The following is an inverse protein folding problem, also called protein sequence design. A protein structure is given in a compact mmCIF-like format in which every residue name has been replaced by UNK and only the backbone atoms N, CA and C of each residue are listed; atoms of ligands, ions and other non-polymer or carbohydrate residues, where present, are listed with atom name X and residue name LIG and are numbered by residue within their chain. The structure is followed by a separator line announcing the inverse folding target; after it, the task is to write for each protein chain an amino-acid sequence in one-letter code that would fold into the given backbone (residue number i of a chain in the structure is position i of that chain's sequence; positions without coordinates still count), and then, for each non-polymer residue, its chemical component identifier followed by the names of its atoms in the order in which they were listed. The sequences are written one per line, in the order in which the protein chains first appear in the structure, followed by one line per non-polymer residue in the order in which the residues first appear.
data_IF_471362000151
#
_entry.id   IF_471362000151
#
_cell.length_a   1.000
_cell.length_b   1.000
_cell.length_c   1.000
_cell.angle_alpha   90.00
_cell.angle_beta   90.00
_cell.angle_gamma   90.00
#
_symmetry.space_group_name_H-M   'P 1'
#
loop_
_entity.id
_entity.type
_entity.pdbx_description
1 polymer ?
#
# COMPACT_ATOMS: atom_id res chain seq x y z
N UNK A 1 -36.80 -14.68 75.20
CA UNK A 1 -36.82 -13.87 73.44
C UNK A 1 -36.20 -13.92 72.58
N UNK A 2 -37.18 -13.69 71.72
CA UNK A 2 -37.30 -14.25 70.40
C UNK A 2 -35.83 -14.07 69.39
N UNK A 3 -35.26 -14.53 68.56
CA UNK A 3 -34.08 -14.07 67.82
C UNK A 3 -34.23 -13.29 67.11
N UNK A 4 -33.23 -12.22 67.09
CA UNK A 4 -33.03 -10.74 66.12
C UNK A 4 -32.15 -11.58 64.63
N UNK A 5 -33.33 -11.30 63.94
CA UNK A 5 -32.84 -11.63 62.25
C UNK A 5 -32.34 -10.40 61.86
N UNK A 6 -30.93 -10.46 61.01
CA UNK A 6 -30.14 -9.67 60.94
C UNK A 6 -30.81 -8.78 59.98
N UNK A 7 -31.17 -7.31 59.68
CA UNK A 7 -31.84 -6.67 58.64
C UNK A 7 -31.20 -6.76 57.58
N UNK A 8 -31.51 -6.68 56.11
CA UNK A 8 -30.90 -6.83 55.35
C UNK A 8 -30.19 -5.61 54.81
N UNK A 9 -28.73 -5.08 54.96
CA UNK A 9 -28.46 -4.24 54.32
C UNK A 9 -29.03 -3.61 53.45
N UNK A 10 -29.80 -2.27 53.25
CA UNK A 10 -29.45 -1.91 52.27
C UNK A 10 -28.59 -0.81 51.37
N UNK A 11 -27.83 -1.75 50.52
CA UNK A 11 -27.16 -1.97 49.28
C UNK A 11 -27.30 -0.33 48.79
N UNK A 12 -26.21 0.82 49.44
CA UNK A 12 -26.71 2.23 48.67
C UNK A 12 -27.06 2.18 47.21
N UNK A 13 -27.42 3.62 46.83
CA UNK A 13 -28.19 3.41 45.63
C UNK A 13 -26.87 3.94 44.68
N UNK A 14 -25.86 4.25 45.28
CA UNK A 14 -24.46 5.01 44.65
C UNK A 14 -23.58 3.99 44.27
N UNK A 15 -23.78 2.87 44.92
CA UNK A 15 -23.00 1.59 44.43
C UNK A 15 -23.37 0.81 43.12
N UNK A 16 -25.05 1.31 42.83
CA UNK A 16 -26.25 0.36 42.05
C UNK A 16 -25.55 1.42 40.83
N UNK A 17 -25.06 2.47 40.62
CA UNK A 17 -25.46 3.08 39.96
C UNK A 17 -23.96 3.34 39.45
N UNK A 18 -22.89 3.17 39.81
CA UNK A 18 -21.14 2.50 39.69
C UNK A 18 -20.96 1.62 39.05
N UNK A 19 -22.02 0.27 38.91
CA UNK A 19 -21.91 -1.10 38.58
C UNK A 19 -22.70 -0.91 37.48
N UNK A 20 -23.28 0.01 37.34
CA UNK A 20 -24.61 0.34 35.87
C UNK A 20 -23.81 1.14 34.80
N UNK A 21 -23.04 2.00 35.57
CA UNK A 21 -22.04 2.07 34.64
C UNK A 21 -20.58 1.61 34.57
N UNK A 22 -20.36 1.09 35.28
CA UNK A 22 -18.92 0.07 34.67
C UNK A 22 -20.06 -0.90 33.83
N UNK A 23 -20.81 -0.93 33.98
CA UNK A 23 -21.48 -2.25 32.83
C UNK A 23 -21.38 -1.50 31.41
N UNK A 24 -22.05 -0.35 31.26
CA UNK A 24 -22.24 0.53 29.96
C UNK A 24 -20.97 0.39 29.78
N UNK A 25 -19.82 0.97 30.13
CA UNK A 25 -18.56 1.48 29.75
C UNK A 25 -18.03 0.33 29.35
N UNK A 26 -18.33 -0.40 30.04
CA UNK A 26 -17.74 -1.91 29.29
C UNK A 26 -18.31 -2.25 27.76
N UNK A 27 -19.53 -2.33 27.85
CA UNK A 27 -19.88 -2.61 26.84
C UNK A 27 -19.88 -2.02 25.62
N UNK A 28 -19.74 -0.39 25.79
CA UNK A 28 -19.10 0.35 24.48
C UNK A 28 -17.59 0.03 24.19
N UNK A 29 -16.58 -0.27 25.14
CA UNK A 29 -15.46 -0.79 24.89
C UNK A 29 -15.09 -1.90 24.14
N UNK A 30 -16.30 -2.93 24.71
CA UNK A 30 -16.40 -4.20 23.92
C UNK A 30 -16.92 -4.03 22.30
N UNK A 31 -17.60 -2.97 22.13
CA UNK A 31 -18.56 -2.82 20.88
C UNK A 31 -17.58 -2.07 19.89
N UNK A 32 -16.40 -1.48 20.61
CA UNK A 32 -15.22 -0.49 19.96
C UNK A 32 -14.28 -1.62 19.33
N UNK A 33 -13.70 -2.68 20.56
CA UNK A 33 -13.15 -3.44 20.40
C UNK A 33 -12.81 -4.57 19.12
N UNK A 34 -14.58 -4.62 19.01
CA UNK A 34 -15.20 -5.59 17.91
C UNK A 34 -15.02 -5.10 16.89
N UNK A 35 -15.74 -3.54 16.65
CA UNK A 35 -15.36 -2.73 15.21
C UNK A 35 -14.19 -2.57 14.95
N UNK A 36 -13.49 -2.65 15.93
CA UNK A 36 -11.78 -2.32 15.40
C UNK A 36 -11.34 -3.72 15.04
N UNK A 37 -11.86 -4.75 15.88
CA UNK A 37 -11.64 -6.39 14.80
C UNK A 37 -12.17 -6.46 13.58
N UNK A 38 -13.40 -6.22 13.54
CA UNK A 38 -13.92 -6.17 12.25
C UNK A 38 -13.02 -5.24 10.99
N UNK A 39 -12.40 -3.89 11.35
CA UNK A 39 -12.10 -3.01 10.32
C UNK A 39 -10.76 -3.82 9.88
N UNK A 40 -9.65 -4.26 11.38
CA UNK A 40 -8.49 -4.70 11.09
C UNK A 40 -8.80 -6.03 10.30
N UNK A 41 -9.93 -7.24 10.35
CA UNK A 41 -9.87 -8.30 9.37
C UNK A 41 -10.14 -8.03 8.21
N UNK A 42 -11.36 -6.64 7.76
CA UNK A 42 -11.98 -5.83 6.51
C UNK A 42 -10.26 -5.81 5.75
N UNK A 43 -9.44 -5.15 7.05
CA UNK A 43 -8.00 -4.64 6.04
C UNK A 43 -6.78 -5.60 5.69
N UNK A 44 -6.94 -6.42 6.80
CA UNK A 44 -6.53 -8.26 6.42
C UNK A 44 -6.85 -8.86 4.90
N UNK A 45 -8.34 -8.91 5.40
CA UNK A 45 -8.79 -9.38 3.80
C UNK A 45 -8.66 -8.41 2.32
N UNK A 46 -7.65 -7.08 2.81
CA UNK A 46 -7.38 -6.64 1.29
C UNK A 46 -6.58 -7.98 0.55
N UNK A 47 -7.24 -7.57 -0.60
CA UNK A 47 -7.11 -8.45 -1.81
C UNK A 47 -6.09 -8.57 -1.48
N UNK A 48 -6.07 -10.58 -1.65
CA UNK A 48 -4.14 -10.78 -2.13
C UNK A 48 -4.12 -10.21 -3.39
N UNK A 49 -4.06 -9.41 -4.55
CA UNK A 49 -4.11 -8.86 -5.58
C UNK A 49 -2.94 -9.51 -6.37
N UNK A 50 -2.36 -10.54 -5.03
CA UNK A 50 -0.84 -11.82 -5.76
C UNK A 50 -1.89 -13.08 -6.55
N UNK A 51 -2.71 -13.23 -5.77
CA UNK A 51 -3.94 -14.32 -6.31
C UNK A 51 -4.75 -13.37 -7.67
N UNK A 52 -4.99 -12.66 -8.40
CA UNK A 52 -5.97 -11.96 -9.29
C UNK A 52 -5.03 -12.93 -10.60
N UNK A 53 -6.08 -13.58 -10.92
CA UNK A 53 -5.90 -14.37 -12.58
C UNK A 53 -6.50 -12.93 -13.27
N UNK A 54 -5.13 -12.40 -13.69
CA UNK A 54 -5.26 -11.58 -14.82
C UNK A 54 -6.05 -12.10 -16.28
N UNK A 55 -7.02 -11.01 -16.50
CA UNK A 55 -7.45 -11.39 -17.93
C UNK A 55 -6.98 -11.15 -18.93
N UNK A 56 -6.52 -11.14 -20.30
CA UNK A 56 -6.37 -10.41 -21.11
C UNK A 56 -7.61 -9.73 -21.99
N UNK A 57 -7.91 -8.52 -21.79
CA UNK A 57 -8.93 -7.81 -22.63
C UNK A 57 -8.09 -7.31 -23.86
N UNK A 58 -9.00 -7.24 -25.05
CA UNK A 58 -8.73 -6.98 -26.27
C UNK A 58 -9.17 -5.13 -26.02
N UNK A 59 -7.96 -4.17 -26.76
CA UNK A 59 -8.44 -3.36 -25.98
C UNK A 59 -8.63 -2.51 -27.60
N UNK A 60 -7.85 -2.91 -28.48
CA UNK A 60 -8.04 -2.25 -29.76
C UNK A 60 -7.35 -3.57 -31.18
N UNK A 61 -7.71 -3.39 -32.20
CA UNK A 61 -7.16 -4.28 -33.76
C UNK A 61 -7.72 -5.00 -33.83
N UNK A 62 -6.52 -6.12 -34.36
CA UNK A 62 -7.23 -7.80 -34.49
C UNK A 62 -7.15 -8.49 -33.61
N UNK A 63 -8.02 -9.15 -33.13
CA UNK A 63 -8.04 -10.42 -31.90
C UNK A 63 -6.94 -11.73 -32.51
N UNK A 64 -7.22 -11.90 -33.63
CA UNK A 64 -6.32 -12.88 -34.64
C UNK A 64 -4.67 -12.54 -35.07
N UNK A 65 -4.26 -11.37 -34.34
CA UNK A 65 -2.47 -11.03 -34.94
C UNK A 65 -2.14 -12.21 -34.32
N UNK A 66 -0.67 -12.17 -35.27
CA UNK A 66 0.22 -13.01 -34.50
C UNK A 66 1.23 -11.95 -33.44
N UNK A 67 1.09 -10.78 -33.30
CA UNK A 67 2.17 -9.87 -32.55
C UNK A 67 0.77 -9.10 -31.50
N UNK A 68 1.46 -8.62 -30.30
CA UNK A 68 0.88 -7.83 -29.52
C UNK A 68 1.40 -6.86 -29.23
N UNK A 69 0.51 -6.13 -28.43
CA UNK A 69 0.97 -5.49 -27.55
C UNK A 69 0.28 -4.95 -26.31
N UNK A 70 1.16 -5.08 -25.45
CA UNK A 70 0.53 -5.27 -23.90
C UNK A 70 0.48 -3.90 -23.32
N UNK A 71 -0.88 -3.70 -22.77
CA UNK A 71 -1.17 -2.06 -22.11
C UNK A 71 -1.09 -2.80 -20.57
N UNK A 72 0.05 -2.14 -19.76
CA UNK A 72 0.25 -2.27 -18.30
C UNK A 72 -0.71 -1.27 -17.83
N UNK A 73 -0.72 -1.03 -16.82
CA UNK A 73 -1.77 0.44 -16.07
C UNK A 73 -1.37 0.07 -14.59
N UNK A 74 -0.34 1.38 -14.22
CA UNK A 74 -0.01 1.53 -12.92
C UNK A 74 -0.85 2.80 -12.74
N UNK A 75 -1.78 2.59 -11.69
CA UNK A 75 -2.43 3.43 -10.98
C UNK A 75 -2.71 3.60 -9.46
N UNK A 76 -2.39 4.94 -8.73
CA UNK A 76 -2.31 4.74 -7.44
C UNK A 76 -1.12 4.95 -6.72
N UNK A 77 -1.27 5.00 -5.59
CA UNK A 77 0.15 5.28 -4.51
C UNK A 77 0.89 3.80 -4.91
N UNK A 78 2.19 4.08 -5.31
CA UNK A 78 3.48 3.12 -5.35
C UNK A 78 3.76 2.54 -3.98
N UNK A 79 3.29 1.59 -3.30
CA UNK A 79 3.83 1.11 -1.88
C UNK A 79 3.64 -0.96 -2.51
N UNK A 80 4.91 -1.07 -1.56
CA UNK A 80 5.25 -2.35 -1.18
C UNK A 80 4.05 -3.66 -1.53
N UNK A 81 3.21 -3.29 -0.56
CA UNK A 81 1.76 -4.21 -0.85
C UNK A 81 0.93 -4.25 -2.18
N UNK A 82 0.87 -3.37 -2.42
CA UNK A 82 0.33 -3.26 -4.02
C UNK A 82 0.54 -3.27 -5.11
N UNK A 83 1.54 -3.45 -5.14
CA UNK A 83 2.54 -3.98 -6.16
C UNK A 83 1.93 -4.80 -7.39
N UNK A 84 1.35 -6.08 -6.83
CA UNK A 84 1.24 -7.66 -6.72
C UNK A 84 0.86 -7.74 -8.17
N UNK A 85 -0.06 -6.44 -8.64
CA UNK A 85 -1.27 -6.96 -9.69
C UNK A 85 -0.22 -5.81 -10.57
N UNK A 86 0.68 -5.20 -10.72
CA UNK A 86 1.17 -4.46 -11.76
C UNK A 86 2.53 -5.12 -11.90
N UNK A 87 3.14 -6.07 -11.01
CA UNK A 87 4.35 -7.35 -11.38
C UNK A 87 3.77 -8.10 -12.74
N UNK A 88 2.69 -8.84 -11.79
CA UNK A 88 1.95 -9.83 -12.93
C UNK A 88 1.92 -9.39 -13.78
N UNK A 89 1.57 -8.06 -14.44
CA UNK A 89 0.91 -7.47 -15.64
C UNK A 89 2.42 -7.73 -16.58
N UNK A 90 3.47 -6.90 -15.63
CA UNK A 90 4.42 -7.24 -16.29
C UNK A 90 5.02 -8.45 -16.32
N UNK A 91 5.25 -9.45 -15.63
CA UNK A 91 5.63 -10.41 -16.02
C UNK A 91 4.79 -11.32 -17.15
N UNK A 92 3.53 -11.28 -17.19
CA UNK A 92 2.61 -11.92 -17.99
C UNK A 92 2.82 -11.41 -19.56
N UNK A 93 3.43 -10.18 -19.27
CA UNK A 93 3.74 -9.45 -20.89
C UNK A 93 5.17 -9.91 -21.19
N UNK A 94 6.53 -10.11 -20.13
CA UNK A 94 7.47 -10.74 -20.68
C UNK A 94 7.44 -12.18 -20.37
N UNK A 95 6.58 -12.80 -20.36
CA UNK A 95 6.03 -14.36 -20.61
C UNK A 95 5.57 -14.93 -22.31
N UNK A 96 4.93 -13.93 -22.85
CA UNK A 96 3.97 -13.90 -24.05
C UNK A 96 4.97 -13.76 -25.23
N UNK A 97 5.58 -14.54 -25.95
CA UNK A 97 6.34 -14.78 -27.11
C UNK A 97 5.65 -13.75 -28.15
N UNK A 98 4.23 -13.38 -27.95
CA UNK A 98 3.48 -12.60 -29.04
C UNK A 98 3.61 -11.25 -28.55
N UNK A 99 3.77 -10.93 -27.24
CA UNK A 99 4.24 -9.54 -26.64
C UNK A 99 5.69 -8.58 -27.11
N UNK A 100 5.38 -7.74 -28.08
CA UNK A 100 6.15 -7.16 -29.49
C UNK A 100 6.70 -5.73 -28.37
N UNK A 101 6.01 -5.15 -27.76
CA UNK A 101 5.81 -3.99 -27.12
C UNK A 101 5.35 -4.05 -25.92
N UNK A 102 5.51 -3.01 -25.14
CA UNK A 102 4.71 -2.64 -23.63
C UNK A 102 4.82 -1.28 -23.66
N UNK A 103 3.16 -0.81 -23.30
CA UNK A 103 3.08 0.24 -23.29
C UNK A 103 2.44 0.28 -21.67
N UNK A 104 3.24 1.21 -20.91
CA UNK A 104 2.93 1.45 -19.46
C UNK A 104 2.12 3.09 -19.38
N UNK A 105 1.03 2.72 -18.81
CA UNK A 105 0.07 3.82 -18.67
C UNK A 105 0.36 4.03 -16.96
N UNK A 106 0.50 5.24 -16.62
CA UNK A 106 0.90 5.55 -15.49
C UNK A 106 0.08 6.79 -14.70
N UNK A 107 -0.93 6.33 -14.17
CA UNK A 107 -1.52 7.45 -13.23
C UNK A 107 -1.04 7.45 -11.74
N UNK A 108 -0.26 7.94 -11.40
CA UNK A 108 0.38 7.53 -9.63
C UNK A 108 1.33 9.02 -9.79
N UNK A 109 0.96 9.55 -8.60
CA UNK A 109 1.51 10.19 -7.55
C UNK A 109 3.79 10.14 -7.07
N UNK A 110 3.39 8.66 -7.31
CA UNK A 110 4.65 8.16 -6.89
C UNK A 110 4.54 7.89 -5.42
N UNK A 111 5.24 7.20 -4.69
CA UNK A 111 4.81 6.80 -3.59
C UNK A 111 6.68 6.35 -2.90
N UNK A 112 6.61 4.89 -2.20
CA UNK A 112 7.59 4.59 -1.65
C UNK A 112 9.12 4.44 -2.99
N UNK A 113 9.98 4.43 -1.90
CA UNK A 113 11.40 4.53 -3.19
C UNK A 113 11.49 2.88 -3.10
N UNK A 114 11.63 2.24 -2.28
CA UNK A 114 12.17 0.68 -2.81
C UNK A 114 10.95 0.33 -3.75
N UNK A 115 9.90 0.48 -3.45
CA UNK A 115 8.95 -0.22 -5.12
C UNK A 115 9.03 0.56 -6.19
N UNK A 116 9.09 1.78 -5.97
CA UNK A 116 9.99 2.71 -7.06
C UNK A 116 10.48 1.98 -7.95
N UNK A 117 12.18 2.07 -7.23
CA UNK A 117 13.45 1.10 -7.51
C UNK A 117 12.63 -0.21 -8.25
N UNK A 118 12.03 -1.05 -7.61
CA UNK A 118 11.54 -2.12 -7.53
C UNK A 118 10.62 -2.84 -9.14
N UNK A 119 9.98 -1.74 -9.48
CA UNK A 119 9.51 -1.50 -10.56
C UNK A 119 10.29 -0.35 -11.78
N UNK A 120 10.82 -0.25 -11.43
CA UNK A 120 12.12 0.51 -12.18
C UNK A 120 13.11 -0.98 -12.83
N UNK A 121 13.42 -1.22 -11.80
CA UNK A 121 14.28 -2.64 -12.45
C UNK A 121 13.32 -4.03 -13.29
N UNK A 122 12.46 -4.02 -12.35
CA UNK A 122 11.57 -5.35 -13.36
C UNK A 122 11.20 -4.53 -14.90
N UNK A 123 11.05 -3.10 -15.12
CA UNK A 123 10.82 -2.77 -16.72
C UNK A 123 12.24 -3.25 -17.19
N UNK A 124 13.43 -2.67 -17.27
CA UNK A 124 14.61 -2.78 -17.39
C UNK A 124 15.03 -4.49 -17.48
N UNK A 125 14.64 -5.34 -16.39
CA UNK A 125 15.20 -6.93 -16.88
C UNK A 125 13.86 -7.35 -18.21
N UNK A 126 12.74 -6.53 -17.90
CA UNK A 126 11.56 -6.97 -19.18
C UNK A 126 12.14 -6.60 -20.14
N UNK A 127 12.67 -5.54 -20.64
CA UNK A 127 13.55 -4.81 -21.92
C UNK A 127 14.41 -6.08 -22.36
N UNK A 128 15.82 -6.62 -21.20
CA UNK A 128 16.70 -7.19 -21.62
C UNK A 128 16.62 -8.48 -22.06
N UNK A 129 15.54 -8.79 -21.53
CA UNK A 129 14.66 -10.26 -20.97
C UNK A 129 15.69 -10.85 -20.25
N UNK A 130 15.86 -12.10 -19.22
CA UNK A 130 16.49 -12.90 -18.66
C UNK A 130 16.09 -14.70 -18.78
N UNK A 131 17.02 -15.28 -19.61
CA UNK A 131 16.87 -16.76 -19.99
C UNK A 131 16.71 -17.26 -18.92
N UNK A 132 17.77 -17.14 -17.16
CA UNK A 132 18.02 -18.11 -16.13
C UNK A 132 16.02 -17.74 -15.56
N UNK A 133 15.45 -16.49 -15.57
CA UNK A 133 14.01 -16.14 -15.21
C UNK A 133 13.27 -16.35 -16.00
N UNK A 134 13.16 -16.97 -17.31
CA UNK A 134 11.98 -17.54 -18.38
C UNK A 134 11.61 -16.06 -19.41
N UNK A 135 12.08 -14.70 -18.96
CA UNK A 135 11.61 -13.51 -19.23
C UNK A 135 12.25 -13.32 -20.56
N UNK A 136 11.35 -13.09 -21.47
CA UNK A 136 11.16 -12.88 -22.72
C UNK A 136 11.59 -11.19 -22.80
N UNK A 137 12.59 -11.21 -24.01
CA UNK A 137 12.66 -9.57 -23.74
C UNK A 137 11.71 -8.92 -24.67
N UNK A 138 10.91 -7.81 -24.29
CA UNK A 138 10.42 -7.20 -24.78
C UNK A 138 11.26 -5.73 -25.08
N UNK A 139 11.48 -5.43 -25.97
CA UNK A 139 12.75 -4.33 -26.27
C UNK A 139 11.70 -2.86 -26.62
N UNK A 140 10.27 -3.04 -26.82
CA UNK A 140 10.02 -1.90 -26.69
C UNK A 140 8.91 -1.23 -26.15
N UNK A 141 9.31 -0.19 -24.98
CA UNK A 141 8.91 0.08 -23.71
C UNK A 141 7.98 1.72 -24.41
N UNK A 142 7.24 1.98 -23.77
CA UNK A 142 6.13 2.83 -24.03
C UNK A 142 5.67 3.80 -23.10
N UNK A 143 5.39 4.79 -22.45
CA UNK A 143 4.92 5.29 -21.41
C UNK A 143 3.83 6.35 -21.99
N UNK A 144 2.80 6.31 -21.19
CA UNK A 144 1.21 6.70 -21.66
C UNK A 144 1.10 7.54 -20.20
N UNK A 145 1.51 8.72 -20.05
CA UNK A 145 0.95 9.38 -19.06
C UNK A 145 -0.18 9.77 -18.25
N UNK A 146 -0.97 9.56 -17.72
CA UNK A 146 -2.41 10.16 -17.08
C UNK A 146 -2.66 11.06 -16.59
N UNK A 147 -3.39 11.79 -16.09
CA UNK A 147 -3.56 13.18 -15.03
C UNK A 147 -2.09 13.79 -14.03
N UNK A 148 -1.74 12.30 -13.48
CA UNK A 148 -0.80 12.43 -12.70
C UNK A 148 0.40 11.62 -12.95
N UNK A 149 1.63 11.60 -13.00
CA UNK A 149 2.96 10.94 -12.84
C UNK A 149 4.14 11.37 -12.77
N UNK A 150 4.22 11.36 -11.40
CA UNK A 150 5.10 12.22 -10.62
C UNK A 150 6.18 11.75 -9.44
N UNK A 151 7.01 12.29 -8.79
CA UNK A 151 7.77 11.69 -7.77
C UNK A 151 8.44 9.91 -8.86
N UNK A 152 8.39 9.21 -8.11
CA UNK A 152 8.03 7.48 -8.00
C UNK A 152 7.62 6.72 -9.51
N UNK A 153 6.48 7.44 -9.91
CA UNK A 153 5.54 7.39 -10.96
C UNK A 153 6.28 7.94 -12.11
N UNK A 154 6.96 9.43 -11.83
CA UNK A 154 8.00 9.94 -12.95
C UNK A 154 9.16 8.76 -12.89
N UNK A 155 9.68 8.27 -12.02
CA UNK A 155 11.08 7.28 -12.14
C UNK A 155 11.09 6.35 -12.66
N UNK A 156 9.68 5.16 -12.72
CA UNK A 156 9.22 4.26 -13.31
C UNK A 156 9.12 4.41 -14.54
N UNK A 157 8.92 5.75 -14.93
CA UNK A 157 8.96 6.15 -16.72
C UNK A 157 10.50 6.28 -17.64
N UNK A 158 11.18 6.28 -16.72
CA UNK A 158 12.93 6.40 -17.08
C UNK A 158 12.97 5.30 -17.99
N UNK A 159 13.15 4.21 -17.63
CA UNK A 159 13.50 2.93 -18.94
C UNK A 159 12.57 3.05 -20.25
N UNK A 160 11.88 3.70 -20.86
CA UNK A 160 11.11 3.91 -21.73
C UNK A 160 11.65 4.74 -23.13
N UNK A 161 11.40 4.38 -24.01
CA UNK A 161 12.50 4.89 -24.99
C UNK A 161 11.54 6.22 -25.49
N UNK A 162 10.02 6.35 -24.84
CA UNK A 162 9.28 7.48 -25.77
C UNK A 162 8.13 7.88 -24.22
N UNK A 163 7.91 8.78 -23.63
CA UNK A 163 6.67 9.39 -22.80
C UNK A 163 6.17 10.12 -23.52
N UNK A 164 4.90 9.87 -23.91
CA UNK A 164 3.88 10.78 -24.05
C UNK A 164 3.02 11.01 -22.52
N UNK A 165 2.62 12.56 -22.66
CA UNK A 165 1.92 13.38 -21.77
C UNK A 165 0.70 14.14 -22.44
N UNK A 166 -0.07 14.34 -21.77
CA UNK A 166 -0.90 15.22 -21.77
C UNK A 166 -1.22 16.47 -21.61
N UNK A 167 -1.44 17.84 -22.28
CA UNK A 167 -0.78 19.26 -21.28
C UNK A 167 -1.33 19.24 -20.36
N UNK A 168 -2.01 18.93 -19.83
CA UNK A 168 -2.54 18.67 -18.10
C UNK A 168 -1.99 17.96 -17.54
N UNK A 169 -1.20 16.92 -18.10
CA UNK A 169 -0.56 16.05 -16.75
C UNK A 169 0.48 16.73 -16.09
N UNK A 170 -0.01 15.82 -14.78
CA UNK A 170 1.02 16.50 -13.62
C UNK A 170 2.45 15.79 -13.63
N UNK A 171 3.64 16.11 -13.79
CA UNK A 171 4.63 15.34 -13.76
C UNK A 171 5.78 15.60 -13.10
N UNK A 172 7.10 15.02 -12.79
CA UNK A 172 7.96 15.84 -12.57
C UNK A 172 8.16 15.35 -10.63
N UNK A 173 8.21 16.38 -10.03
CA UNK A 173 8.40 16.14 -8.39
C UNK A 173 9.34 15.75 -7.99
N UNK A 174 10.96 15.25 -8.94
CA UNK A 174 11.67 14.27 -8.61
C UNK A 174 12.56 14.92 -7.39
N UNK A 175 12.43 14.12 -6.06
CA UNK A 175 13.05 14.42 -5.60
C UNK A 175 12.35 13.46 -4.16
N UNK A 176 13.27 13.27 -2.91
CA UNK A 176 13.49 11.97 -1.75
C UNK A 176 12.96 13.18 -0.30
N UNK A 177 11.55 12.86 0.07
CA UNK A 177 11.50 13.52 1.07
C UNK A 177 11.16 12.52 2.82
N UNK A 178 11.52 13.01 3.88
CA UNK A 178 11.14 12.06 4.78
C UNK A 178 10.66 13.12 6.14
N UNK A 179 9.61 12.86 7.17
CA UNK A 179 9.01 13.78 7.76
C UNK A 179 9.00 12.84 9.10
N UNK A 180 9.97 13.43 10.24
CA UNK A 180 9.35 12.75 11.43
C UNK A 180 8.71 13.90 12.04
N UNK A 181 7.95 13.63 12.96
CA UNK A 181 7.58 14.35 14.30
C UNK A 181 8.22 14.33 15.53
N UNK A 182 8.54 15.70 15.58
CA UNK A 182 9.80 15.98 16.84
C UNK A 182 8.55 16.39 17.81
N UNK A 183 8.76 15.81 19.21
CA UNK A 183 7.23 15.81 20.22
C UNK A 183 8.74 16.32 21.26
N UNK A 184 9.70 16.45 21.05
CA UNK A 184 10.78 16.81 22.29
C UNK A 184 10.34 18.17 23.22
N UNK A 185 9.72 19.38 22.66
CA UNK A 185 9.15 20.35 23.07
C UNK A 185 7.41 19.87 24.33
N UNK A 186 6.94 19.16 23.66
CA UNK A 186 5.47 18.61 24.31
C UNK A 186 6.56 17.75 25.26
N UNK A 187 7.05 16.67 25.40
CA UNK A 187 8.01 15.94 26.39
C UNK A 187 7.92 16.41 27.42
N UNK A 188 9.10 17.52 27.09
CA UNK A 188 9.66 18.46 28.08
C UNK A 188 8.69 18.94 29.03
N UNK A 189 7.59 19.31 28.61
CA UNK A 189 6.45 20.19 29.30
C UNK A 189 5.41 19.46 29.86
N UNK A 190 4.94 17.51 29.44
CA UNK A 190 4.23 17.01 30.46
C UNK A 190 5.61 16.48 31.13
N UNK A 191 6.58 16.89 31.50
CA UNK A 191 7.59 16.01 32.17
C UNK A 191 8.04 14.37 31.88
N UNK A 192 7.78 14.22 30.63
CA UNK A 192 7.58 12.98 30.05
C UNK A 192 9.17 12.82 29.70
N UNK A 193 10.26 11.98 29.66
CA UNK A 193 11.65 11.74 29.36
C UNK A 193 11.48 10.29 28.63
N UNK A 194 12.60 10.41 27.81
CA UNK A 194 12.90 9.18 26.99
C UNK A 194 14.02 8.37 27.68
N UNK A 195 14.02 7.22 28.50
CA UNK A 195 15.57 6.64 29.22
C UNK A 195 15.48 5.70 28.08
N UNK A 196 17.05 6.16 27.46
CA UNK A 196 17.53 4.93 26.94
C UNK A 196 18.63 4.32 27.31
N UNK A 197 18.46 2.48 27.77
CA UNK A 197 19.29 1.52 27.89
C UNK A 197 20.12 1.20 26.55
N UNK A 198 20.86 1.32 26.08
CA UNK A 198 21.84 0.85 25.42
C UNK A 198 23.52 0.09 25.77
N UNK A 199 23.90 -0.62 25.11
CA UNK A 199 25.10 -1.38 24.54
C UNK A 199 25.48 -1.14 23.52
N UNK A 200 26.88 -0.57 23.79
CA UNK A 200 27.31 -0.42 22.52
C UNK A 200 28.18 1.10 22.21
N UNK A 201 29.13 1.32 21.86
CA UNK A 201 29.63 2.98 21.57
C UNK A 201 28.61 3.69 20.46
N UNK A 202 28.46 2.95 19.19
CA UNK A 202 27.83 3.43 18.46
C UNK A 202 26.31 3.19 18.10
N UNK A 203 25.82 2.92 19.08
CA UNK A 203 24.18 2.71 19.12
C UNK A 203 23.43 3.71 19.39
N UNK A 204 23.16 4.84 18.83
CA UNK A 204 22.45 6.19 19.09
C UNK A 204 21.07 6.28 18.17
#
# INVERSE_FOLDING_TARGET
MPPMYPMPQSRSPLVGCLLAFSLLMNIVLAGFAFLACLGAAAFNTGADFSQANLQENLHSGNASGKEKVAIVNLDGVIMEGMLGYVHKQIQQASKDKQVKAVVLRINSPGGSITASDELHQKLLEMKKGNEARKIHAVPHLVVSMGSLAASGGYYIAMPSEKIFAERTTMTGSIGVYASFPNVEGLSKQLGAGMITIKQGEIKD
#
